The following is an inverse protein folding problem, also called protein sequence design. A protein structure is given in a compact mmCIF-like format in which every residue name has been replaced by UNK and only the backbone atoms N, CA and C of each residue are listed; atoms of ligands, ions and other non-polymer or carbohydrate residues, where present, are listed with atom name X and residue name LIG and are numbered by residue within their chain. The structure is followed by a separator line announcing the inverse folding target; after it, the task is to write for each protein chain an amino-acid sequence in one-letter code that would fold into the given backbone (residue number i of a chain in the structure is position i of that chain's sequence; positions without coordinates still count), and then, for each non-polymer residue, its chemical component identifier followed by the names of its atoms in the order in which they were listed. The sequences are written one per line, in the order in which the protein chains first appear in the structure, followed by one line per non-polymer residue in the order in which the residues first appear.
data_IF_392671173599
#
_entry.id   IF_392671173599
#
_cell.length_a   1.000
_cell.length_b   1.000
_cell.length_c   1.000
_cell.angle_alpha   90.00
_cell.angle_beta   90.00
_cell.angle_gamma   90.00
#
_symmetry.space_group_name_H-M   'P 1'
#
loop_
_entity.id
_entity.type
_entity.pdbx_description
1 polymer ?
#
# COMPACT_ATOMS: atom_id res chain seq x y z
N UNK A 1 27.84 -18.26 -22.12
CA UNK A 1 26.76 -18.94 -21.90
C UNK A 1 25.46 -19.13 -20.94
N UNK A 2 25.73 -17.84 -20.02
CA UNK A 2 24.68 -17.56 -19.15
C UNK A 2 23.49 -16.38 -19.70
N UNK A 3 24.28 -15.52 -20.45
CA UNK A 3 22.68 -15.00 -21.37
C UNK A 3 21.98 -15.85 -22.20
N UNK A 4 22.06 -16.81 -22.48
CA UNK A 4 21.05 -18.00 -23.39
C UNK A 4 20.43 -18.63 -22.64
N UNK A 5 20.81 -19.10 -21.23
CA UNK A 5 20.27 -19.55 -20.24
C UNK A 5 19.21 -18.42 -19.57
N UNK A 6 19.65 -17.26 -19.25
CA UNK A 6 18.74 -16.22 -19.29
C UNK A 6 17.32 -15.97 -19.92
N UNK A 7 17.63 -16.06 -20.83
CA UNK A 7 17.01 -15.51 -22.16
C UNK A 7 15.60 -17.38 -22.05
N UNK A 8 16.31 -18.07 -21.53
CA UNK A 8 15.31 -19.57 -21.64
C UNK A 8 14.51 -19.28 -20.51
N UNK A 9 14.87 -18.97 -19.39
CA UNK A 9 14.12 -18.62 -18.16
C UNK A 9 13.22 -18.33 -18.39
N UNK A 10 13.32 -16.61 -18.89
CA UNK A 10 12.45 -15.34 -19.31
C UNK A 10 11.37 -16.35 -20.20
N UNK A 11 11.68 -17.22 -21.53
CA UNK A 11 10.88 -17.19 -21.90
C UNK A 11 9.89 -18.41 -20.97
N UNK A 12 10.35 -19.46 -20.43
CA UNK A 12 9.12 -20.28 -19.56
C UNK A 12 8.56 -18.99 -18.64
N UNK A 13 8.89 -18.56 -18.34
CA UNK A 13 7.82 -17.46 -17.51
C UNK A 13 6.73 -16.83 -18.46
N UNK A 14 7.44 -16.65 -19.42
CA UNK A 14 6.65 -15.75 -19.97
C UNK A 14 5.39 -16.70 -20.61
N UNK A 15 5.53 -18.18 -20.90
CA UNK A 15 4.80 -18.95 -21.49
C UNK A 15 3.83 -19.37 -19.93
N UNK A 16 4.29 -19.49 -18.55
CA UNK A 16 3.56 -20.02 -17.73
C UNK A 16 2.38 -18.94 -17.64
N UNK A 17 2.84 -18.11 -17.75
CA UNK A 17 2.10 -16.56 -17.39
C UNK A 17 1.00 -16.71 -18.25
N UNK A 18 1.42 -16.84 -19.70
CA UNK A 18 0.34 -16.88 -20.58
C UNK A 18 -1.11 -17.89 -20.64
N UNK A 19 -0.57 -19.16 -20.28
CA UNK A 19 -1.03 -20.95 -20.25
C UNK A 19 -1.95 -20.07 -18.67
N UNK A 20 -1.15 -20.17 -17.50
CA UNK A 20 -2.17 -19.13 -16.03
C UNK A 20 -3.35 -18.79 -16.33
N UNK A 21 -3.00 -17.19 -17.73
CA UNK A 21 -4.18 -16.53 -18.21
C UNK A 21 -5.27 -17.01 -18.47
N UNK A 22 -4.91 -18.22 -19.69
CA UNK A 22 -5.88 -18.61 -20.50
C UNK A 22 -6.65 -19.51 -19.71
N UNK A 23 -5.99 -20.64 -18.77
CA UNK A 23 -7.13 -21.16 -17.91
C UNK A 23 -8.15 -20.55 -17.08
N UNK A 24 -7.02 -19.70 -16.65
CA UNK A 24 -8.72 -18.47 -15.19
C UNK A 24 -9.50 -18.18 -16.58
N UNK A 25 -9.07 -17.50 -17.94
CA UNK A 25 -10.64 -17.23 -18.57
C UNK A 25 -11.12 -17.91 -19.16
N UNK A 26 -10.30 -18.97 -19.71
CA UNK A 26 -11.08 -20.42 -19.84
C UNK A 26 -12.40 -21.11 -18.58
N UNK A 27 -11.84 -20.84 -17.45
CA UNK A 27 -12.35 -21.19 -16.32
C UNK A 27 -13.67 -20.39 -15.98
N UNK A 28 -13.55 -19.14 -16.41
CA UNK A 28 -14.78 -18.22 -15.94
C UNK A 28 -15.64 -18.47 -17.07
N UNK A 29 -15.52 -18.72 -18.66
CA UNK A 29 -16.45 -18.94 -19.42
C UNK A 29 -16.94 -20.74 -19.29
N UNK A 30 -16.45 -21.50 -18.19
CA UNK A 30 -17.12 -22.78 -18.16
C UNK A 30 -17.75 -22.89 -16.99
N UNK A 31 -17.30 -21.75 -15.69
CA UNK A 31 -17.87 -21.55 -14.40
C UNK A 31 -19.20 -20.45 -14.61
N UNK A 32 -19.71 -19.85 -15.89
CA UNK A 32 -20.53 -19.09 -15.94
C UNK A 32 -21.81 -19.45 -15.79
N UNK A 33 -22.84 -20.23 -14.67
CA UNK A 33 -23.40 -20.95 -14.10
C UNK A 33 -24.66 -19.88 -13.41
N UNK A 34 -25.88 -19.64 -13.70
CA UNK A 34 -26.75 -18.88 -13.28
C UNK A 34 -26.00 -17.49 -12.79
N UNK A 35 -26.02 -16.24 -13.34
CA UNK A 35 -26.76 -14.72 -13.23
C UNK A 35 -28.16 -15.11 -12.40
N UNK A 36 -28.16 -15.56 -11.19
CA UNK A 36 -29.00 -14.90 -9.87
C UNK A 36 -28.89 -13.47 -9.89
N UNK A 37 -29.53 -12.43 -9.73
CA UNK A 37 -30.18 -11.16 -9.62
C UNK A 37 -29.76 -11.17 -7.84
N UNK A 38 -29.97 -11.96 -6.86
CA UNK A 38 -29.71 -11.84 -5.52
C UNK A 38 -28.25 -11.82 -5.22
N UNK A 39 -27.43 -12.41 -5.96
CA UNK A 39 -26.04 -13.13 -5.76
C UNK A 39 -25.06 -11.69 -6.30
N UNK A 40 -25.69 -10.59 -6.91
CA UNK A 40 -25.37 -9.61 -7.40
C UNK A 40 -26.19 -8.10 -6.15
N UNK A 41 -26.49 -9.00 -5.19
CA UNK A 41 -26.99 -7.51 -4.36
C UNK A 41 -26.00 -7.61 -3.34
N UNK A 42 -26.09 -6.58 -2.68
CA UNK A 42 -25.34 -6.34 -1.53
C UNK A 42 -25.67 -6.83 -0.15
N UNK A 43 -24.81 -8.06 0.47
CA UNK A 43 -25.03 -8.93 1.66
C UNK A 43 -26.08 -8.25 2.98
N UNK A 44 -26.97 -8.13 3.00
CA UNK A 44 -27.49 -7.40 4.18
C UNK A 44 -28.51 -8.45 4.91
N UNK A 45 -27.92 -9.50 5.23
CA UNK A 45 -28.45 -10.75 6.58
C UNK A 45 -29.61 -10.84 5.95
N UNK A 46 -30.32 -11.08 4.87
CA UNK A 46 -31.63 -11.66 4.03
C UNK A 46 -32.81 -10.52 4.34
N UNK A 47 -32.10 -8.84 4.71
CA UNK A 47 -33.05 -8.11 4.09
C UNK A 47 -32.93 -7.59 3.10
N UNK A 48 -33.52 -6.41 2.48
CA UNK A 48 -33.68 -5.66 1.39
C UNK A 48 -33.14 -4.43 1.82
N UNK A 49 -32.16 -4.01 0.56
CA UNK A 49 -31.11 -2.97 0.73
C UNK A 49 -31.76 -1.50 0.51
N UNK A 50 -31.75 -1.06 2.10
CA UNK A 50 -32.17 0.69 2.41
C UNK A 50 -31.00 1.06 1.36
N UNK A 51 -31.95 2.35 0.77
CA UNK A 51 -31.27 3.05 -0.10
C UNK A 51 -30.43 4.21 0.25
N UNK A 52 -29.34 4.15 -0.44
CA UNK A 52 -28.29 5.50 -0.22
C UNK A 52 -27.53 4.92 1.28
N UNK A 53 -26.07 4.06 1.04
CA UNK A 53 -25.65 4.06 2.35
C UNK A 53 -24.89 5.71 2.49
N UNK A 54 -25.41 6.71 2.90
CA UNK A 54 -24.73 7.64 3.32
C UNK A 54 -24.00 7.37 4.57
N UNK A 55 -22.51 7.07 4.49
CA UNK A 55 -21.89 6.44 5.57
C UNK A 55 -21.09 7.52 5.53
N UNK A 56 -20.98 7.99 6.79
CA UNK A 56 -20.49 9.02 8.19
C UNK A 56 -18.96 8.07 8.03
N UNK A 57 -17.96 8.74 7.36
CA UNK A 57 -16.32 9.31 7.39
C UNK A 57 -16.24 9.53 8.20
N UNK A 58 -15.26 9.14 9.22
CA UNK A 58 -14.70 9.47 10.60
C UNK A 58 -13.60 10.03 9.91
N UNK A 59 -13.62 11.94 10.17
CA UNK A 59 -12.13 12.14 10.23
C UNK A 59 -11.24 11.87 10.47
N UNK A 60 -11.20 11.58 11.72
CA UNK A 60 -9.70 10.82 12.21
C UNK A 60 -8.84 9.33 11.85
N UNK A 61 -9.88 9.10 10.80
CA UNK A 61 -9.22 8.25 9.80
C UNK A 61 -8.37 8.62 8.42
N UNK A 62 -9.05 9.70 8.06
CA UNK A 62 -8.32 10.58 7.14
C UNK A 62 -7.43 11.38 7.64
N UNK A 63 -6.97 11.90 8.76
CA UNK A 63 -5.96 12.60 9.39
C UNK A 63 -4.78 11.73 8.90
N UNK A 64 -5.05 10.33 9.78
CA UNK A 64 -4.22 9.10 9.76
C UNK A 64 -3.61 9.08 8.30
N UNK A 65 -4.20 8.96 7.48
CA UNK A 65 -4.26 8.73 5.97
C UNK A 65 -2.97 9.97 5.86
N UNK A 66 -3.38 11.11 5.94
CA UNK A 66 -2.23 12.36 5.63
C UNK A 66 -1.14 11.68 6.22
N UNK A 67 -1.27 11.74 7.55
CA UNK A 67 -0.16 11.88 8.02
C UNK A 67 0.63 10.47 7.91
N UNK A 68 0.45 9.43 7.51
CA UNK A 68 1.30 8.55 6.91
C UNK A 68 1.66 8.77 5.86
N UNK A 69 1.38 9.66 4.48
CA UNK A 69 1.73 10.03 3.44
C UNK A 69 3.25 10.84 3.60
N UNK A 70 3.00 11.90 4.13
CA UNK A 70 3.85 12.57 5.54
C UNK A 70 5.22 12.28 5.88
N UNK A 71 5.20 11.25 6.54
CA UNK A 71 6.00 10.28 7.35
C UNK A 71 6.28 9.49 5.96
N UNK A 72 5.83 8.77 4.88
CA UNK A 72 6.71 8.48 4.08
C UNK A 72 7.64 9.27 3.19
N UNK A 73 7.02 10.62 3.27
CA UNK A 73 7.87 11.58 2.27
C UNK A 73 9.24 11.72 3.22
N UNK A 74 9.08 12.00 4.22
CA UNK A 74 10.35 12.26 5.15
C UNK A 74 10.99 11.10 5.16
N UNK A 75 10.60 9.72 5.37
CA UNK A 75 11.41 8.49 5.28
C UNK A 75 12.60 8.82 3.88
N UNK A 76 11.76 8.66 2.94
CA UNK A 76 12.22 9.25 1.55
C UNK A 76 13.47 9.68 1.63
N UNK A 77 13.51 11.00 2.25
CA UNK A 77 14.91 12.24 2.96
C UNK A 77 15.80 11.30 2.97
N UNK A 78 15.89 10.23 4.05
CA UNK A 78 16.81 9.53 4.66
C UNK A 78 17.57 8.43 3.95
N UNK A 79 16.79 8.30 2.56
CA UNK A 79 17.47 7.41 1.74
C UNK A 79 18.91 7.77 1.07
N UNK A 80 19.02 9.23 0.34
CA UNK A 80 20.74 8.92 0.17
C UNK A 80 21.48 9.17 1.29
N UNK A 81 21.35 9.03 2.68
CA UNK A 81 22.28 8.57 3.44
C UNK A 81 22.58 6.99 3.64
N UNK A 82 22.01 6.07 3.40
CA UNK A 82 22.35 4.56 3.04
C UNK A 82 23.50 4.73 2.08
N UNK A 83 23.30 5.11 0.82
CA UNK A 83 23.61 5.12 -0.11
C UNK A 83 25.68 5.92 0.52
N UNK A 84 25.89 6.85 1.13
CA UNK A 84 26.89 7.83 1.02
C UNK A 84 27.29 7.71 2.59
N UNK A 85 26.99 6.87 3.47
CA UNK A 85 27.69 6.88 4.36
C UNK A 85 29.03 6.45 5.17
N UNK A 86 30.02 5.87 4.03
CA UNK A 86 31.58 6.24 4.06
C UNK A 86 32.46 7.25 4.26
N UNK A 87 31.71 8.77 3.46
CA UNK A 87 32.07 9.35 3.32
C UNK A 87 31.80 10.96 4.18
N UNK A 88 30.49 10.60 5.18
CA UNK A 88 29.95 11.84 5.83
C UNK A 88 31.07 12.33 6.71
N UNK A 89 31.03 13.96 6.28
CA UNK A 89 32.10 15.26 7.30
C UNK A 89 31.08 15.21 8.28
N UNK A 90 31.52 15.99 9.22
CA UNK A 90 31.61 16.52 10.62
C UNK A 90 29.94 17.47 10.53
N UNK A 91 29.56 17.85 9.82
CA UNK A 91 28.78 18.82 9.15
C UNK A 91 27.95 18.26 8.94
N UNK A 92 28.06 17.00 7.81
CA UNK A 92 26.91 16.48 7.28
C UNK A 92 26.28 15.48 8.66
N UNK A 93 27.00 15.08 9.45
CA UNK A 93 26.43 14.24 10.70
C UNK A 93 25.41 14.74 11.43
N UNK A 94 25.53 16.83 11.74
CA UNK A 94 25.26 17.39 12.52
C UNK A 94 23.84 17.60 12.04
N UNK A 95 24.07 17.24 10.24
CA UNK A 95 22.34 17.93 10.36
C UNK A 95 21.48 16.80 10.15
N UNK A 96 22.42 15.46 9.69
CA UNK A 96 21.15 14.11 9.49
C UNK A 96 21.00 14.15 10.94
N UNK A 97 21.76 14.44 12.19
CA UNK A 97 21.09 14.52 13.37
C UNK A 97 19.81 15.31 13.76
N UNK A 98 19.52 16.38 13.46
CA UNK A 98 18.88 16.89 13.95
C UNK A 98 17.75 17.03 12.81
N UNK A 99 17.97 16.37 11.87
CA UNK A 99 16.77 15.99 10.79
C UNK A 99 16.06 14.73 11.29
N UNK A 100 16.84 14.03 12.02
CA UNK A 100 15.90 13.12 12.62
C UNK A 100 15.47 13.17 13.73
N UNK A 101 15.94 14.25 14.79
CA UNK A 101 15.48 14.90 15.46
C UNK A 101 13.67 15.50 15.81
N UNK A 102 13.77 16.28 14.01
CA UNK A 102 12.58 17.07 13.84
C UNK A 102 11.53 15.38 13.37
N UNK A 103 12.49 15.05 13.32
CA UNK A 103 10.65 13.33 12.77
C UNK A 103 10.72 12.96 13.87
N UNK A 104 11.01 12.59 14.89
CA UNK A 104 10.64 12.66 16.30
C UNK A 104 10.31 13.64 16.67
N UNK A 105 10.46 14.93 17.34
CA UNK A 105 9.52 15.73 17.36
C UNK A 105 8.52 15.86 16.87
N UNK A 106 7.82 15.70 15.85
CA UNK A 106 6.76 15.78 15.17
C UNK A 106 5.83 14.63 15.58
N UNK A 107 6.88 12.97 15.01
CA UNK A 107 5.89 11.73 15.96
C UNK A 107 5.33 12.73 17.36
N UNK A 108 6.18 13.26 18.19
CA UNK A 108 5.69 13.03 19.52
C UNK A 108 4.71 14.42 19.44
N UNK A 109 4.63 15.08 19.13
CA UNK A 109 3.57 16.23 18.48
C UNK A 109 2.20 15.27 18.30
N UNK A 110 2.25 14.93 17.38
CA UNK A 110 1.04 13.92 16.76
C UNK A 110 0.86 12.82 17.65
N UNK A 111 1.17 12.44 18.68
CA UNK A 111 1.09 11.91 19.95
C UNK A 111 0.28 12.76 20.42
N UNK A 112 0.80 13.61 21.10
CA UNK A 112 -0.18 14.51 22.18
C UNK A 112 -1.14 14.78 21.60
N UNK A 113 -1.35 15.18 20.35
CA UNK A 113 -2.64 15.89 19.54
C UNK A 113 -3.80 14.46 19.75
N UNK A 114 -3.50 12.99 20.15
CA UNK A 114 -3.74 12.08 19.92
C UNK A 114 -4.82 11.90 18.38
N UNK A 115 -4.17 12.75 17.28
CA UNK A 115 -4.60 12.00 16.18
C UNK A 115 -4.38 10.78 15.82
N UNK A 116 -3.81 10.44 16.09
CA UNK A 116 -3.30 8.38 15.97
C UNK A 116 -4.68 7.81 17.11
N UNK A 117 -5.19 8.23 17.98
CA UNK A 117 -5.70 7.50 18.88
C UNK A 117 -7.13 7.65 18.31
N UNK A 118 -7.78 6.28 18.46
CA UNK A 118 -9.15 5.50 17.59
C UNK A 118 -10.15 6.20 19.04
N UNK A 119 -11.04 6.94 19.33
CA UNK A 119 -12.21 7.02 19.98
C UNK A 119 -13.35 6.97 18.98
N UNK A 120 -14.34 5.34 19.46
CA UNK A 120 -15.16 5.63 19.32
C UNK A 120 -15.82 5.95 19.34
#
# INVERSE_FOLDING_TARGET
MGDIVVLYLIQNILIFGIIFWLLTWGAEFFFTKKNHLTKKQFYECGFRTLSELNIQINLNFSMLCVFLILYDIEFTFLFPLLFNFSSIFILEFFVILFFISLIIFSLYYDWQFNALSWQF
#
